data_IF_353364705559
#
_entry.id   IF_353364705559
#
_cell.length_a   1.000
_cell.length_b   1.000
_cell.length_c   1.000
_cell.angle_alpha   90.00
_cell.angle_beta   90.00
_cell.angle_gamma   90.00
#
_symmetry.space_group_name_H-M   'P 1'
#
loop_
_entity.id
_entity.type
_entity.pdbx_description
1 polymer ?
#
# COMPACT_ATOMS: atom_id res chain seq x y z
N UNK A 1 27.14 -0.14 -23.45
CA UNK A 1 26.75 1.02 -22.69
C UNK A 1 25.22 1.25 -23.45
N UNK A 2 24.98 0.20 -24.77
CA UNK A 2 24.21 -0.10 -25.37
C UNK A 2 22.39 -0.37 -24.57
N UNK A 3 22.50 -1.11 -23.26
CA UNK A 3 21.58 -1.95 -22.58
C UNK A 3 21.32 -0.19 -21.49
N UNK A 4 22.52 0.38 -20.96
CA UNK A 4 22.45 1.76 -20.44
C UNK A 4 21.16 2.66 -20.94
N UNK A 5 21.75 3.27 -22.35
CA UNK A 5 21.47 3.90 -22.96
C UNK A 5 19.65 3.56 -23.28
N UNK A 6 19.99 2.23 -23.40
CA UNK A 6 18.73 1.64 -23.95
C UNK A 6 17.11 2.31 -22.31
N UNK A 7 17.87 1.45 -21.60
CA UNK A 7 17.14 2.14 -20.54
C UNK A 7 16.89 3.40 -20.00
N UNK A 8 17.42 4.16 -20.02
CA UNK A 8 17.32 5.56 -20.30
C UNK A 8 16.38 6.31 -21.40
N UNK A 9 16.55 5.52 -22.69
CA UNK A 9 15.73 5.96 -23.66
C UNK A 9 14.39 4.89 -23.55
N UNK A 10 14.32 4.54 -23.19
CA UNK A 10 12.69 3.64 -21.99
C UNK A 10 11.66 4.53 -20.85
N UNK A 11 12.89 5.11 -20.32
CA UNK A 11 12.48 5.97 -19.27
C UNK A 11 11.38 6.99 -20.00
N UNK A 12 10.26 6.56 -19.73
CA UNK A 12 8.84 7.51 -19.17
C UNK A 12 9.13 8.56 -18.02
N UNK A 13 8.29 10.12 -18.91
CA UNK A 13 8.09 11.05 -17.89
C UNK A 13 7.26 10.74 -16.34
N UNK A 14 6.53 9.51 -16.63
CA UNK A 14 5.56 9.23 -15.67
C UNK A 14 6.67 8.31 -14.20
N UNK A 15 7.29 7.66 -15.33
CA UNK A 15 8.51 7.11 -14.00
C UNK A 15 9.47 7.84 -13.28
N UNK A 16 9.76 9.05 -14.14
CA UNK A 16 10.12 10.20 -13.76
C UNK A 16 9.76 10.49 -12.45
N UNK A 17 8.24 10.60 -12.47
CA UNK A 17 7.40 11.57 -11.62
C UNK A 17 7.59 9.97 -9.92
N UNK A 18 7.23 9.47 -10.34
CA UNK A 18 6.93 7.97 -9.86
C UNK A 18 8.69 8.05 -8.87
N UNK A 19 9.87 8.01 -9.20
CA UNK A 19 10.82 8.20 -8.38
C UNK A 19 10.91 9.04 -7.72
N UNK A 20 10.30 10.79 -8.20
CA UNK A 20 10.18 11.66 -6.78
C UNK A 20 9.37 11.18 -5.91
N UNK A 21 8.11 10.67 -5.83
CA UNK A 21 7.04 10.10 -5.01
C UNK A 21 7.80 8.71 -4.24
N UNK A 22 8.54 8.27 -4.78
CA UNK A 22 9.69 7.45 -3.76
C UNK A 22 10.39 7.77 -2.91
N UNK A 23 11.48 8.64 -3.69
CA UNK A 23 12.36 9.45 -3.12
C UNK A 23 11.98 10.68 -1.25
N UNK A 24 10.72 11.09 -1.84
CA UNK A 24 9.64 11.57 -0.99
C UNK A 24 9.43 10.70 -0.10
N UNK A 25 8.75 9.68 0.07
CA UNK A 25 8.65 8.65 0.87
C UNK A 25 9.67 8.16 1.20
N UNK A 26 10.63 7.77 1.24
CA UNK A 26 12.15 7.74 1.48
C UNK A 26 12.65 8.58 2.58
N UNK A 27 12.48 9.59 2.01
CA UNK A 27 12.62 11.18 2.96
C UNK A 27 11.74 10.93 4.19
N UNK A 28 10.59 11.14 4.32
CA UNK A 28 9.26 11.10 4.92
C UNK A 28 9.93 10.35 6.41
N UNK A 29 10.13 9.22 5.54
CA UNK A 29 10.58 7.93 6.84
C UNK A 29 11.76 8.22 7.36
N UNK A 30 13.02 8.77 6.36
CA UNK A 30 14.32 8.91 7.61
C UNK A 30 14.17 10.21 8.08
N UNK A 31 13.81 11.23 7.66
CA UNK A 31 14.24 12.68 8.25
C UNK A 31 12.94 12.81 9.03
N UNK A 32 11.65 12.64 8.95
CA UNK A 32 9.86 12.95 9.54
C UNK A 32 10.11 11.86 10.21
N UNK A 33 10.75 10.27 10.48
CA UNK A 33 10.38 9.57 11.01
C UNK A 33 8.77 8.70 10.96
N UNK A 34 8.19 9.26 9.88
CA UNK A 34 7.02 8.52 9.71
C UNK A 34 6.75 7.27 9.23
N UNK A 35 6.13 6.37 10.01
CA UNK A 35 5.94 4.65 10.15
C UNK A 35 7.35 4.22 9.33
N UNK A 36 8.30 4.81 9.67
CA UNK A 36 9.75 3.99 8.50
C UNK A 36 9.46 2.69 8.32
N UNK A 37 8.82 1.95 9.27
CA UNK A 37 8.88 0.67 9.22
C UNK A 37 8.07 0.08 7.55
N UNK A 38 6.81 1.05 7.23
CA UNK A 38 6.51 0.40 6.10
C UNK A 38 6.45 1.54 5.01
N UNK A 39 6.95 3.38 5.34
CA UNK A 39 7.15 3.98 4.18
C UNK A 39 8.39 3.61 3.61
N UNK A 40 9.72 3.36 3.88
CA UNK A 40 10.58 3.00 3.50
C UNK A 40 10.88 2.00 2.54
N UNK A 41 10.16 0.58 2.91
CA UNK A 41 9.98 -0.04 1.95
C UNK A 41 9.00 0.06 1.04
N UNK A 42 8.12 0.74 0.72
CA UNK A 42 7.27 1.22 -0.33
C UNK A 42 7.53 2.65 -1.07
N UNK A 43 8.28 3.33 -0.44
CA UNK A 43 9.51 4.01 -1.25
C UNK A 43 10.30 3.61 -2.02
N UNK A 44 11.30 2.68 -1.53
CA UNK A 44 12.10 1.69 -2.46
C UNK A 44 11.38 0.96 -3.30
N UNK A 45 9.94 0.30 -3.30
CA UNK A 45 9.10 -0.60 -4.08
C UNK A 45 8.39 -0.07 -5.08
N UNK A 46 7.91 1.36 -4.97
CA UNK A 46 7.90 2.34 -5.75
C UNK A 46 9.01 2.69 -6.95
N UNK A 47 10.12 2.97 -6.47
CA UNK A 47 11.05 3.13 -7.36
C UNK A 47 11.47 1.79 -8.21
N UNK A 48 11.76 0.90 -7.58
CA UNK A 48 11.95 -0.53 -8.21
C UNK A 48 11.26 -0.68 -9.11
N UNK A 49 9.66 -0.75 -8.85
CA UNK A 49 8.72 -0.98 -9.76
C UNK A 49 8.47 -0.33 -11.10
N UNK A 50 9.20 0.77 -11.37
CA UNK A 50 8.97 1.66 -12.07
C UNK A 50 10.37 1.57 -12.85
N UNK A 51 11.21 1.44 -12.92
CA UNK A 51 12.62 0.82 -13.12
C UNK A 51 12.58 -0.06 -14.72
N UNK A 52 13.17 0.54 -15.99
CA UNK A 52 12.75 0.30 -16.78
C UNK A 52 13.39 -1.01 -17.28
N UNK A 53 13.11 -2.33 -17.93
CA UNK A 53 14.27 -3.57 -18.16
C UNK A 53 14.36 -4.31 -16.66
N UNK A 54 14.16 -3.62 -15.66
CA UNK A 54 14.02 -4.48 -14.62
C UNK A 54 13.14 -6.04 -14.16
N UNK A 55 14.70 -6.84 -14.36
CA UNK A 55 14.12 -8.17 -13.34
C UNK A 55 13.05 -8.09 -11.42
N UNK A 56 12.66 -7.00 -11.13
CA UNK A 56 11.95 -7.03 -10.18
C UNK A 56 10.36 -7.19 -10.38
N UNK A 57 10.01 -6.69 -11.83
CA UNK A 57 8.60 -6.66 -12.25
C UNK A 57 8.94 -8.14 -13.38
N UNK A 58 7.46 -8.54 -13.92
CA UNK A 58 6.99 -9.37 -14.93
C UNK A 58 7.26 -8.92 -16.21
N UNK A 59 8.52 -9.36 -16.52
CA UNK A 59 9.01 -9.14 -17.77
C UNK A 59 8.97 -9.99 -19.07
N UNK A 60 8.53 -9.29 -20.33
CA UNK A 60 8.58 -10.36 -21.25
C UNK A 60 9.57 -10.49 -21.83
N UNK A 61 10.79 -11.43 -22.37
CA UNK A 61 11.95 -11.81 -22.98
C UNK A 61 11.70 -12.11 -23.85
N UNK A 62 11.71 -11.51 -24.93
CA UNK A 62 12.24 -12.53 -26.47
C UNK A 62 12.66 -13.44 -26.59
N UNK A 63 12.26 -14.72 -26.78
CA UNK A 63 13.10 -16.12 -26.62
C UNK A 63 12.90 -16.87 -26.12
N UNK A 64 12.30 -16.43 -24.64
CA UNK A 64 12.70 -17.08 -22.94
C UNK A 64 10.66 -17.46 -22.85
N UNK A 65 9.90 -16.38 -23.21
CA UNK A 65 8.80 -15.94 -22.61
C UNK A 65 8.66 -15.45 -21.63
N UNK A 66 7.34 -15.38 -20.67
CA UNK A 66 7.30 -13.88 -19.84
C UNK A 66 8.19 -14.89 -18.44
N UNK A 67 9.26 -13.96 -17.92
CA UNK A 67 10.17 -13.65 -16.97
C UNK A 67 9.21 -12.96 -15.55
N UNK A 68 8.58 -14.37 -14.64
CA UNK A 68 8.24 -13.60 -13.39
C UNK A 68 8.80 -12.66 -12.61
N UNK A 69 8.45 -11.84 -12.41
CA UNK A 69 9.68 -10.64 -11.27
C UNK A 69 9.31 -11.03 -10.12
N UNK A 70 10.35 -10.94 -8.90
CA UNK A 70 10.03 -10.82 -7.32
C UNK A 70 9.02 -10.37 -7.01
N UNK A 71 8.56 -9.08 -7.35
CA UNK A 71 7.88 -8.39 -6.47
C UNK A 71 6.73 -8.44 -6.86
N UNK A 72 6.42 -8.77 -8.21
CA UNK A 72 5.09 -9.66 -8.79
C UNK A 72 4.85 -10.74 -8.70
N UNK A 73 5.53 -11.65 -7.80
CA UNK A 73 5.23 -12.61 -7.35
C UNK A 73 5.06 -12.47 -5.73
N UNK A 74 5.45 -11.69 -5.00
CA UNK A 74 5.34 -11.31 -3.60
C UNK A 74 4.42 -10.99 -3.76
N UNK A 75 3.67 -10.31 -4.35
CA UNK A 75 2.71 -9.34 -4.27
C UNK A 75 1.42 -10.21 -4.75
N UNK A 76 1.32 -11.39 -5.60
CA UNK A 76 0.42 -12.49 -6.29
C UNK A 76 0.81 -13.42 -4.72
N UNK A 77 1.53 -13.92 -4.71
CA UNK A 77 1.84 -14.82 -3.40
C UNK A 77 1.23 -14.19 -2.56
N UNK A 78 1.62 -13.19 -1.54
CA UNK A 78 1.59 -12.84 -0.60
C UNK A 78 0.29 -11.86 -0.12
N UNK A 79 -0.14 -11.14 -1.03
CA UNK A 79 -1.41 -9.96 -0.87
C UNK A 79 -2.48 -10.76 -1.65
N UNK A 80 -2.58 -10.74 -2.77
CA UNK A 80 -3.62 -10.86 -3.77
C UNK A 80 -4.17 -12.86 -3.66
N UNK A 81 -3.50 -13.13 -3.84
CA UNK A 81 -3.70 -15.12 -3.51
C UNK A 81 -4.26 -15.37 -2.10
N UNK A 82 -3.69 -14.61 -1.26
CA UNK A 82 -3.48 -15.48 0.20
C UNK A 82 -3.77 -14.49 1.36
N UNK A 83 -4.13 -13.46 1.00
CA UNK A 83 -4.26 -12.13 2.12
C UNK A 83 -3.12 -11.86 3.28
N UNK A 84 -2.11 -12.97 3.03
CA UNK A 84 -1.33 -13.50 4.02
C UNK A 84 -0.53 -12.28 4.83
N UNK A 85 0.17 -11.75 4.40
CA UNK A 85 0.94 -10.20 4.41
C UNK A 85 -0.09 -9.42 5.28
N UNK A 86 -1.19 -9.55 4.68
CA UNK A 86 -1.91 -8.26 5.58
C UNK A 86 -2.61 -8.89 6.85
N UNK A 87 -2.96 -10.09 6.91
CA UNK A 87 -3.54 -11.05 8.53
C UNK A 87 -2.23 -11.09 9.06
N UNK A 88 -1.32 -11.38 8.67
CA UNK A 88 -0.01 -12.07 9.72
C UNK A 88 0.35 -10.31 10.11
N UNK A 89 0.15 -9.06 9.58
CA UNK A 89 0.50 -7.91 10.08
C UNK A 89 -0.49 -7.56 11.38
N UNK A 90 -1.48 -8.47 11.14
CA UNK A 90 -2.51 -8.02 12.33
C UNK A 90 -2.63 -9.14 13.36
N UNK A 91 -1.95 -9.89 12.87
CA UNK A 91 -1.77 -10.98 14.02
C UNK A 91 -0.48 -10.24 14.74
N UNK A 92 0.65 -9.71 14.19
CA UNK A 92 1.57 -8.89 14.86
C UNK A 92 1.48 -7.71 15.73
N UNK A 93 0.28 -7.17 15.40
CA UNK A 93 -0.54 -5.81 15.83
C UNK A 93 -1.02 -6.27 17.17
N UNK A 94 -1.97 -6.94 16.62
CA UNK A 94 -2.62 -7.95 17.49
C UNK A 94 -2.13 -8.08 19.01
N UNK A 95 -0.72 -9.07 18.16
CA UNK A 95 -0.19 -9.62 19.87
C UNK A 95 1.21 -8.52 20.75
N UNK A 96 0.89 -7.13 20.14
CA UNK A 96 1.54 -5.67 20.25
C UNK A 96 0.41 -4.95 21.55
N UNK A 97 -0.89 -5.15 21.30
CA UNK A 97 -1.74 -4.28 21.89
C UNK A 97 -1.61 -4.25 23.31
N UNK A 98 -1.41 -4.03 24.35
CA UNK A 98 -1.83 -3.57 25.81
C UNK A 98 -3.50 -3.20 26.00
N UNK A 99 -3.97 -4.45 26.44
CA UNK A 99 -5.79 -4.14 26.70
C UNK A 99 -5.74 -3.66 28.40
N UNK A 100 -4.67 -3.43 29.14
CA UNK A 100 -4.47 -2.93 30.33
C UNK A 100 -5.42 -1.49 30.79
N UNK A 101 -5.17 -0.87 29.39
CA UNK A 101 -5.83 0.45 29.81
C UNK A 101 -7.49 0.79 29.44
N UNK A 102 -7.58 -0.26 28.40
CA UNK A 102 -8.91 -0.50 27.87
C UNK A 102 -10.05 -1.14 28.86
N UNK A 103 -9.45 -2.53 29.32
CA UNK A 103 -10.53 -3.21 30.15
C UNK A 103 -10.29 -2.27 31.93
N UNK A 104 -9.47 -1.67 31.99
CA UNK A 104 -9.28 -0.43 33.58
C UNK A 104 -10.55 0.67 32.97
N UNK A 105 -10.98 1.19 32.28
CA UNK A 105 -11.86 2.03 31.91
C UNK A 105 -12.14 1.95 30.54
N UNK A 106 -13.49 0.82 30.50
CA UNK A 106 -14.50 0.98 29.49
C UNK A 106 -15.00 1.88 28.39
N UNK A 107 -15.04 3.17 29.16
CA UNK A 107 -15.03 4.13 28.67
C UNK A 107 -14.93 4.96 27.55
N UNK A 108 -13.61 4.23 27.63
CA UNK A 108 -12.47 4.33 26.06
C UNK A 108 -13.15 3.24 25.05
N UNK A 109 -13.75 2.33 24.91
CA UNK A 109 -14.43 1.89 24.03
C UNK A 109 -15.63 2.60 23.33
N UNK A 110 -15.93 3.86 23.69
CA UNK A 110 -17.23 4.73 23.43
C UNK A 110 -16.37 5.62 22.54
N UNK A 111 -15.26 5.95 22.78
CA UNK A 111 -14.46 6.80 22.20
C UNK A 111 -13.74 6.11 20.85
N UNK A 112 -13.72 5.04 21.21
CA UNK A 112 -13.13 4.14 19.82
C UNK A 112 -14.29 4.34 19.11
N UNK A 113 -15.41 3.92 19.42
CA UNK A 113 -16.50 3.66 18.20
C UNK A 113 -16.92 5.06 17.44
N UNK A 114 -16.90 6.15 18.76
CA UNK A 114 -16.58 8.17 17.76
C UNK A 114 -15.52 8.06 16.68
N UNK A 115 -14.72 6.99 16.97
CA UNK A 115 -13.69 7.36 15.83
C UNK A 115 -14.03 7.08 14.31
N UNK A 116 -14.89 5.97 14.48
CA UNK A 116 -15.15 5.00 13.51
C UNK A 116 -15.99 5.90 12.59
N UNK A 117 -16.67 7.21 13.29
CA UNK A 117 -17.45 7.98 12.26
C UNK A 117 -16.31 9.16 11.22
N UNK A 118 -15.25 8.80 11.12
CA UNK A 118 -14.39 9.57 10.22
C UNK A 118 -14.63 8.08 8.66
N UNK A 119 -14.53 7.38 9.23
CA UNK A 119 -14.95 6.19 7.72
C UNK A 119 -16.19 6.32 7.07
N UNK A 120 -17.69 6.55 7.77
CA UNK A 120 -18.72 7.38 7.11
C UNK A 120 -18.78 9.33 6.53
N UNK A 121 -18.12 9.46 7.42
CA UNK A 121 -17.62 11.04 6.44
C UNK A 121 -16.64 10.68 5.38
N UNK A 122 -15.90 9.89 5.60
CA UNK A 122 -14.78 9.67 4.08
C UNK A 122 -15.62 9.59 3.31
N UNK A 123 -16.52 7.99 3.70
CA UNK A 123 -17.17 7.74 2.23
C UNK A 123 -18.05 8.19 1.42
N UNK A 124 -18.83 8.95 2.60
CA UNK A 124 -20.01 9.99 1.82
C UNK A 124 -19.52 11.10 1.21
N UNK A 125 -18.00 11.47 1.30
CA UNK A 125 -17.16 12.39 0.33
C UNK A 125 -16.96 11.66 -0.77
N UNK A 126 -15.98 10.88 -0.80
CA UNK A 126 -15.73 9.52 -1.76
C UNK A 126 -17.18 9.70 -2.73
N UNK A 127 -18.11 9.39 -2.31
CA UNK A 127 -19.32 8.61 -2.92
C UNK A 127 -20.36 10.17 -3.79
N UNK A 128 -20.20 11.24 -2.68
CA UNK A 128 -20.23 12.86 -3.51
C UNK A 128 -19.37 13.60 -4.41
N UNK A 129 -18.30 12.72 -4.73
CA UNK A 129 -17.15 13.07 -5.42
C UNK A 129 -17.64 12.32 -6.87
N UNK A 130 -17.91 11.49 -6.74
CA UNK A 130 -18.28 10.19 -7.93
C UNK A 130 -17.72 8.61 -7.88
N UNK A 131 -17.51 8.56 -6.81
CA UNK A 131 -16.54 7.20 -7.02
C UNK A 131 -17.34 6.36 -6.52
N UNK A 132 -17.13 5.15 -7.28
CA UNK A 132 -17.85 3.56 -7.13
C UNK A 132 -18.10 3.18 -5.86
N UNK A 133 -19.05 2.92 -5.38
CA UNK A 133 -19.49 2.77 -3.89
C UNK A 133 -17.89 2.02 -3.22
N UNK A 134 -17.62 0.72 -4.19
CA UNK A 134 -16.32 -0.24 -3.82
C UNK A 134 -15.23 0.54 -3.36
N UNK A 135 -14.64 1.61 -4.37
CA UNK A 135 -13.73 2.66 -4.29
C UNK A 135 -13.87 3.47 -3.00
N UNK A 136 -15.29 3.95 -2.83
CA UNK A 136 -15.38 4.75 -1.52
C UNK A 136 -15.29 4.13 -0.50
N UNK A 137 -15.50 2.99 -0.12
CA UNK A 137 -15.58 2.15 0.79
C UNK A 137 -14.28 1.76 0.55
N UNK A 138 -13.38 1.61 0.25
CA UNK A 138 -11.78 1.48 -0.09
C UNK A 138 -10.94 2.36 0.86
N UNK A 139 -11.34 3.52 -0.08
CA UNK A 139 -10.94 5.06 0.76
C UNK A 139 -11.27 5.31 1.82
N UNK A 140 -12.90 5.17 2.49
CA UNK A 140 -13.14 5.16 3.46
C UNK A 140 -12.82 4.92 4.84
N UNK A 141 -12.17 3.78 4.43
CA UNK A 141 -11.14 2.38 5.73
C UNK A 141 -9.98 3.76 6.09
N UNK A 142 -9.34 4.45 5.44
CA UNK A 142 -8.36 5.33 6.06
C UNK A 142 -8.89 6.54 6.99
N UNK A 143 -10.12 6.50 6.98
CA UNK A 143 -10.57 7.56 8.25
C UNK A 143 -10.53 6.38 8.94
N UNK A 144 -10.16 5.30 9.45
CA UNK A 144 -10.17 4.70 10.52
C UNK A 144 -8.17 4.36 11.00
N UNK A 145 -7.72 5.37 10.25
CA UNK A 145 -6.24 5.35 10.54
C UNK A 145 -5.55 3.92 10.63
N UNK A 146 -6.10 2.59 10.08
CA UNK A 146 -5.47 1.42 10.24
C UNK A 146 -5.22 1.38 8.68
N UNK A 147 -3.59 1.23 8.55
CA UNK A 147 -3.12 0.83 7.05
C UNK A 147 -3.24 -0.68 6.64
N UNK A 148 -3.19 -1.81 7.70
CA UNK A 148 -3.24 -3.03 7.42
C UNK A 148 -4.95 -3.22 6.93
N UNK A 149 -5.59 -2.88 7.61
CA UNK A 149 -7.31 -2.68 7.36
C UNK A 149 -7.75 -2.55 6.04
N UNK A 150 -6.83 -0.88 5.82
CA UNK A 150 -7.28 -0.02 4.30
C UNK A 150 -6.96 -1.03 3.51
N UNK A 151 -5.55 -1.74 3.15
CA UNK A 151 -4.92 -2.55 2.75
C UNK A 151 -5.74 -3.59 2.27
N UNK A 152 -6.08 -4.29 3.47
CA UNK A 152 -7.14 -5.38 3.35
C UNK A 152 -8.46 -5.09 2.22
N UNK A 153 -9.22 -4.14 2.87
CA UNK A 153 -10.74 -3.74 2.75
C UNK A 153 -10.74 -3.85 0.99
N UNK A 154 -9.49 -2.68 0.56
CA UNK A 154 -9.31 -2.18 -1.12
C UNK A 154 -8.72 -3.47 -1.56
N UNK A 155 -8.33 -4.82 -1.07
CA UNK A 155 -8.36 -6.25 -2.06
C UNK A 155 -9.67 -6.71 -2.15
N UNK A 156 -10.11 -6.97 -1.11
CA UNK A 156 -11.37 -7.72 -0.84
C UNK A 156 -12.72 -6.71 -1.55
N UNK A 157 -12.48 -5.60 -1.97
CA UNK A 157 -13.75 -5.09 -2.61
C UNK A 157 -13.09 -4.87 -4.13
N UNK A 158 -11.94 -5.43 -4.52
CA UNK A 158 -11.34 -5.34 -5.41
C UNK A 158 -10.98 -3.67 -5.89
N UNK A 159 -11.10 -2.78 -5.47
CA UNK A 159 -10.72 -1.24 -5.68
C UNK A 159 -9.81 -1.32 -6.78
N UNK A 160 -9.50 -0.08 -7.68
CA UNK A 160 -8.68 -0.03 -8.63
C UNK A 160 -8.01 0.42 -7.88
N UNK A 161 -8.25 1.12 -6.55
CA UNK A 161 -7.14 1.90 -6.46
C UNK A 161 -6.42 1.07 -4.95
N UNK A 162 -5.18 0.89 -4.93
CA UNK A 162 -4.04 0.22 -4.11
C UNK A 162 -3.01 0.33 -4.28
N UNK A 163 -2.15 1.10 -3.13
CA UNK A 163 -1.07 2.41 -3.18
C UNK A 163 -1.25 2.83 -2.17
#
# INVERSE_FOLDING_TARGET
>A
MDFLLGGVLATTWKDLVMYGVGFILIYLAIRKKLEPSLLLPMGFGAILVNLPFSGAVTQFVEGIGPVQGILDWLFSVGIESAEMMPLLLFVGIGAMIDFGPLLSNPKLILFGAAAQWGIFATISVATLMGFSLADAASIGIIGAADGPTSILVSQVLKSSYVG
#
